data_IF_564727057169
#
_entry.id   IF_564727057169
#
_cell.length_a   1.000
_cell.length_b   1.000
_cell.length_c   1.000
_cell.angle_alpha   90.00
_cell.angle_beta   90.00
_cell.angle_gamma   90.00
#
_symmetry.space_group_name_H-M   'P 1'
#
loop_
_entity.id
_entity.type
_entity.pdbx_description
1 polymer ?
#
# COMPACT_ATOMS: atom_id res chain seq x y z
N UNK A 1 -8.95 10.25 14.92
CA UNK A 1 -10.01 9.50 15.83
C UNK A 1 -10.38 8.05 15.16
N UNK A 2 -10.06 7.15 15.45
CA UNK A 2 -10.04 5.61 15.91
C UNK A 2 -11.28 5.28 15.92
N UNK A 3 -12.88 5.64 14.93
CA UNK A 3 -13.79 4.90 15.17
C UNK A 3 -14.70 4.58 13.74
N UNK A 4 -13.68 4.01 12.84
CA UNK A 4 -15.05 3.98 11.35
C UNK A 4 -14.65 1.95 11.15
N UNK A 5 -14.39 1.50 11.76
CA UNK A 5 -14.42 -0.06 11.55
C UNK A 5 -15.43 -0.97 12.36
N UNK A 6 -16.58 -0.69 13.12
CA UNK A 6 -17.30 -1.64 13.79
C UNK A 6 -18.38 -1.96 12.87
N UNK A 7 -18.50 -3.05 12.21
CA UNK A 7 -19.48 -3.83 11.37
C UNK A 7 -19.34 -4.75 10.81
N UNK A 8 -18.81 -5.84 11.79
CA UNK A 8 -18.94 -7.30 11.65
C UNK A 8 -18.88 -7.85 12.97
N UNK A 9 -19.99 -8.31 13.34
CA UNK A 9 -20.52 -8.73 14.42
C UNK A 9 -20.08 -10.61 14.24
N UNK A 10 -18.63 -10.74 14.32
CA UNK A 10 -18.76 -12.79 13.94
C UNK A 10 -16.66 -12.58 14.53
N UNK A 11 -16.81 -13.51 15.78
CA UNK A 11 -15.04 -13.76 16.24
C UNK A 11 -14.59 -14.43 14.53
N UNK A 12 -14.46 -13.31 13.94
CA UNK A 12 -13.05 -13.73 13.04
C UNK A 12 -11.68 -14.56 13.36
N UNK A 13 -11.44 -15.31 13.67
CA UNK A 13 -9.98 -15.29 14.47
C UNK A 13 -8.89 -14.99 12.91
N UNK A 14 -8.72 -13.90 12.82
CA UNK A 14 -7.38 -13.19 12.29
C UNK A 14 -6.22 -14.10 12.51
N UNK A 15 -5.51 -14.17 11.40
CA UNK A 15 -4.14 -15.47 11.15
C UNK A 15 -3.18 -14.25 11.87
N UNK A 16 -2.56 -14.76 12.86
CA UNK A 16 -1.90 -13.99 13.58
C UNK A 16 -0.40 -14.04 12.74
N UNK A 17 -0.35 -12.09 12.38
CA UNK A 17 0.94 -12.34 11.24
C UNK A 17 1.99 -11.73 12.08
N UNK A 18 3.49 -11.62 11.93
CA UNK A 18 4.39 -11.21 12.87
C UNK A 18 5.36 -11.24 11.62
N UNK A 19 6.29 -10.09 11.95
CA UNK A 19 7.50 -9.62 11.00
C UNK A 19 8.93 -9.80 12.09
N UNK A 20 10.14 -9.59 11.24
CA UNK A 20 10.83 -9.42 12.45
C UNK A 20 11.82 -8.30 12.47
N UNK A 21 11.60 -8.50 13.85
CA UNK A 21 11.83 -6.80 14.74
C UNK A 21 13.47 -6.08 14.48
N UNK A 22 14.59 -6.42 14.12
CA UNK A 22 15.57 -6.16 13.81
C UNK A 22 15.74 -5.29 12.34
N UNK A 23 15.36 -5.82 11.64
CA UNK A 23 15.29 -4.76 10.66
C UNK A 23 13.97 -3.78 10.61
N UNK A 24 13.19 -3.97 11.31
CA UNK A 24 12.52 -2.85 11.89
C UNK A 24 13.45 -1.67 12.87
N UNK A 25 13.66 -1.98 13.39
CA UNK A 25 14.41 -1.00 14.56
C UNK A 25 15.51 -0.38 13.48
N UNK A 26 16.83 -0.69 12.75
CA UNK A 26 17.12 -0.20 11.69
C UNK A 26 16.56 0.72 10.81
N UNK A 27 16.02 0.21 9.95
CA UNK A 27 15.10 0.68 9.20
C UNK A 27 14.45 2.25 9.52
N UNK A 28 13.96 1.86 10.90
CA UNK A 28 13.20 3.41 11.92
C UNK A 28 14.66 4.23 11.99
N UNK A 29 15.88 4.05 12.66
CA UNK A 29 16.76 4.74 12.95
C UNK A 29 17.39 5.61 11.70
N UNK A 30 17.72 4.97 10.46
CA UNK A 30 18.12 5.29 9.27
C UNK A 30 17.09 6.48 9.18
N UNK A 31 16.00 6.43 8.69
CA UNK A 31 14.56 7.39 8.92
C UNK A 31 15.35 8.63 9.93
N UNK A 32 14.92 8.28 10.99
CA UNK A 32 15.02 9.26 11.91
C UNK A 32 16.56 10.24 11.53
N UNK A 33 17.35 9.26 11.27
CA UNK A 33 18.68 10.66 10.81
C UNK A 33 18.70 11.79 10.00
N UNK A 34 17.69 11.20 9.01
CA UNK A 34 17.43 11.88 7.69
C UNK A 34 16.14 13.00 8.09
N UNK A 35 15.72 13.06 8.79
CA UNK A 35 13.73 13.77 8.76
C UNK A 35 14.02 15.37 9.07
N UNK A 36 15.88 15.57 9.98
CA UNK A 36 15.90 16.84 10.14
C UNK A 36 16.23 17.33 8.53
N UNK A 37 16.85 17.03 7.70
CA UNK A 37 17.43 17.30 6.51
C UNK A 37 16.22 17.68 5.34
N UNK A 38 15.04 17.20 5.89
CA UNK A 38 13.84 17.36 4.60
C UNK A 38 12.75 18.41 5.05
N UNK A 39 12.42 18.81 3.86
CA UNK A 39 11.92 19.90 3.26
C UNK A 39 10.07 19.21 3.49
N UNK A 40 9.91 17.94 2.54
CA UNK A 40 8.61 18.01 2.25
C UNK A 40 8.74 15.61 2.48
N UNK A 41 8.26 15.29 2.27
CA UNK A 41 7.67 13.75 2.88
C UNK A 41 6.42 13.84 1.63
N UNK A 42 7.47 12.47 0.64
CA UNK A 42 6.45 12.26 0.04
C UNK A 42 5.63 10.57 0.42
N UNK A 43 4.80 10.41 0.87
CA UNK A 43 4.22 8.79 1.45
C UNK A 43 3.65 8.37 0.36
N UNK A 44 4.05 6.80 -0.26
CA UNK A 44 3.39 6.46 -0.61
C UNK A 44 2.60 4.87 -0.02
N UNK A 45 1.30 5.01 -0.81
CA UNK A 45 0.33 3.61 -0.32
C UNK A 45 -0.15 3.18 -1.77
N UNK A 46 -0.57 1.73 -1.27
CA UNK A 46 -0.95 0.97 -1.74
C UNK A 46 -2.56 1.44 -2.44
N UNK A 47 -3.18 1.49 -3.31
CA UNK A 47 -4.41 1.88 -3.60
C UNK A 47 -5.65 0.53 -3.41
N UNK A 48 -5.35 -0.37 -3.47
CA UNK A 48 -5.79 -1.73 -2.75
C UNK A 48 -6.14 -1.65 -1.35
N UNK A 49 -5.24 -0.57 -0.61
CA UNK A 49 -5.60 -0.58 1.03
C UNK A 49 -4.80 0.88 1.52
N UNK A 50 -5.30 1.69 1.34
CA UNK A 50 -5.11 3.19 1.68
C UNK A 50 -4.87 3.62 2.47
N UNK A 51 -5.79 2.94 3.72
CA UNK A 51 -6.03 3.08 5.35
C UNK A 51 -4.52 2.43 5.80
N UNK A 52 -4.36 1.04 5.77
CA UNK A 52 -3.61 -0.09 6.31
C UNK A 52 -2.02 0.11 5.31
N UNK A 53 -1.95 0.92 4.92
CA UNK A 53 -0.18 1.43 4.44
C UNK A 53 -0.24 2.59 4.57
N UNK A 54 -0.94 3.19 5.17
CA UNK A 54 -0.49 4.65 6.00
C UNK A 54 0.03 4.05 7.42
N UNK A 55 1.51 4.63 7.76
CA UNK A 55 1.94 4.58 9.33
C UNK A 55 1.77 5.13 9.95
N UNK A 56 1.31 4.46 11.37
CA UNK A 56 0.77 5.20 12.40
C UNK A 56 1.63 6.30 13.34
N UNK A 57 2.42 6.53 13.02
CA UNK A 57 3.38 7.20 13.56
C UNK A 57 4.35 8.41 12.59
N UNK A 58 3.42 8.58 11.68
CA UNK A 58 3.58 9.24 10.17
C UNK A 58 3.98 10.65 10.53
N UNK A 59 2.42 10.98 11.68
CA UNK A 59 2.35 11.92 11.84
C UNK A 59 2.89 13.44 12.75
N UNK A 60 4.04 12.03 13.25
CA UNK A 60 5.48 12.57 14.27
C UNK A 60 6.63 13.58 13.71
N UNK A 61 6.56 12.46 12.55
CA UNK A 61 7.86 12.28 11.52
C UNK A 61 7.43 13.81 10.24
N UNK A 62 6.38 13.99 9.93
CA UNK A 62 6.10 15.07 9.11
C UNK A 62 5.59 16.37 9.65
N UNK A 63 5.80 16.67 10.85
CA UNK A 63 5.47 17.70 12.03
C UNK A 63 6.24 18.97 10.94
N UNK A 64 5.97 19.71 11.04
CA UNK A 64 6.40 21.05 10.56
C UNK A 64 7.12 21.06 8.77
N UNK A 65 6.82 19.78 8.17
CA UNK A 65 7.14 19.65 7.07
C UNK A 65 5.88 19.46 5.73
N UNK A 66 6.10 19.46 4.62
CA UNK A 66 5.39 19.63 3.63
C UNK A 66 4.60 17.77 3.55
N UNK A 67 3.38 17.81 3.31
CA UNK A 67 2.73 16.50 3.35
C UNK A 67 2.39 15.80 1.96
N UNK A 68 3.36 15.52 0.98
CA UNK A 68 2.58 14.66 -0.32
C UNK A 68 1.88 13.39 0.06
N UNK A 69 1.02 13.44 -0.39
CA UNK A 69 0.15 11.64 -0.86
C UNK A 69 0.07 11.09 -1.95
N UNK A 70 0.67 9.74 -2.39
CA UNK A 70 1.07 9.61 -2.99
C UNK A 70 0.79 7.74 -3.16
N UNK A 71 -0.51 7.85 -4.24
CA UNK A 71 -1.49 6.23 -4.20
C UNK A 71 -1.24 5.55 -5.21
N UNK A 72 -0.37 4.45 -5.25
CA UNK A 72 0.34 3.90 -6.50
C UNK A 72 -0.80 2.44 -6.58
N UNK A 73 -0.32 2.07 -8.09
CA UNK A 73 -1.62 0.89 -8.01
C UNK A 73 -3.08 1.37 -8.14
N UNK A 74 -3.18 2.69 -8.80
CA UNK A 74 -4.59 2.88 -8.98
C UNK A 74 -4.99 1.51 -9.98
N UNK A 75 -4.55 0.93 -10.69
CA UNK A 75 -4.73 -0.16 -12.07
C UNK A 75 -5.47 -0.76 -10.99
N UNK A 76 -5.24 -1.12 -10.16
CA UNK A 76 -5.53 -2.44 -9.49
C UNK A 76 -6.89 -2.16 -8.52
N UNK A 77 -7.68 -0.85 -8.59
CA UNK A 77 -8.82 -0.47 -8.18
C UNK A 77 -9.81 -0.08 -9.17
N UNK A 78 -11.05 -0.75 -8.68
CA UNK A 78 -11.62 -0.03 -9.91
C UNK A 78 -12.12 1.89 -9.86
N UNK A 79 -12.29 2.27 -11.06
CA UNK A 79 -12.70 3.80 -11.08
C UNK A 79 -13.38 4.40 -9.88
N UNK A 80 -14.45 3.23 -9.70
CA UNK A 80 -15.38 4.41 -8.64
C UNK A 80 -14.13 4.15 -7.13
N UNK A 81 -13.75 2.86 -7.03
CA UNK A 81 -13.44 2.71 -5.33
C UNK A 81 -12.32 4.12 -5.03
N UNK A 82 -11.01 4.58 -7.01
CA UNK A 82 -10.13 5.50 -6.77
C UNK A 82 -10.84 6.55 -6.47
N UNK A 83 -12.01 6.83 -7.16
CA UNK A 83 -12.99 8.40 -7.01
C UNK A 83 -13.32 8.37 -5.28
N UNK A 84 -13.60 7.07 -4.62
CA UNK A 84 -14.52 6.81 -3.73
C UNK A 84 -13.33 7.63 -2.27
N UNK A 85 -12.38 6.85 -2.61
CA UNK A 85 -11.28 7.37 -1.43
C UNK A 85 -10.17 8.41 -2.14
N UNK A 86 -10.50 9.63 -3.42
CA UNK A 86 -10.14 10.45 -3.69
C UNK A 86 -11.13 11.80 -3.08
N UNK A 87 -12.49 11.46 -2.94
CA UNK A 87 -13.38 12.49 -2.04
C UNK A 87 -13.23 12.20 -0.80
N UNK A 88 -13.14 11.07 -0.12
CA UNK A 88 -12.43 10.84 1.07
C UNK A 88 -11.31 11.28 2.40
N UNK A 89 -10.23 11.47 0.80
CA UNK A 89 -9.19 12.16 1.60
C UNK A 89 -9.03 13.78 1.64
N UNK A 90 -9.87 14.29 0.26
CA UNK A 90 -10.43 15.35 0.23
C UNK A 90 -10.92 16.29 1.15
N UNK A 91 -11.73 15.53 1.65
CA UNK A 91 -13.12 15.55 3.38
C UNK A 91 -12.03 15.69 4.38
N UNK A 92 -10.94 14.89 4.34
CA UNK A 92 -10.03 15.18 5.37
C UNK A 92 -9.08 16.39 5.38
N UNK A 93 -8.95 17.02 4.42
CA UNK A 93 -7.89 18.24 4.09
C UNK A 93 -7.28 17.86 3.24
N UNK A 94 -7.16 15.82 2.82
CA UNK A 94 -5.73 15.91 2.58
C UNK A 94 -5.75 15.51 0.55
N UNK A 95 -4.95 16.40 0.09
CA UNK A 95 -4.91 15.87 -1.65
C UNK A 95 -4.27 14.86 -1.51
N UNK A 96 -4.54 13.76 -2.41
CA UNK A 96 -3.96 12.87 -2.93
C UNK A 96 -3.63 12.75 -4.80
N UNK A 97 -2.32 12.13 -5.08
CA UNK A 97 -2.06 11.78 -6.08
C UNK A 97 -2.44 10.36 -6.70
N UNK A 98 -2.49 9.80 -7.49
CA UNK A 98 -2.63 8.42 -7.93
C UNK A 98 -2.27 8.24 -8.93
N UNK A 99 -1.26 7.03 -9.01
CA UNK A 99 -0.75 6.60 -10.18
C UNK A 99 -0.60 5.33 -10.12
N UNK A 100 -0.02 4.54 -11.38
CA UNK A 100 0.44 3.50 -11.38
C UNK A 100 2.42 3.46 -11.79
N UNK A 101 2.84 3.48 -10.95
CA UNK A 101 4.67 3.17 -11.10
C UNK A 101 5.18 2.04 -11.85
N UNK A 102 4.31 1.32 -12.36
CA UNK A 102 4.76 0.28 -12.75
C UNK A 102 4.24 0.68 -14.72
N UNK A 103 3.52 0.97 -14.63
CA UNK A 103 3.33 1.71 -16.29
C UNK A 103 3.53 3.05 -16.64
N UNK A 104 3.78 3.77 -15.65
CA UNK A 104 4.26 5.03 -15.61
C UNK A 104 3.22 6.24 -15.71
N UNK A 105 1.52 5.51 -15.55
CA UNK A 105 0.43 6.63 -15.64
C UNK A 105 0.28 7.25 -14.07
N UNK A 106 0.18 8.91 -14.35
CA UNK A 106 0.10 9.43 -13.38
C UNK A 106 1.42 10.31 -12.66
N UNK A 107 2.57 9.50 -13.13
CA UNK A 107 3.88 9.34 -12.47
C UNK A 107 3.88 11.14 -12.66
N UNK A 108 3.59 11.85 -14.02
CA UNK A 108 3.93 13.23 -14.26
C UNK A 108 3.09 14.01 -13.03
N UNK A 109 2.00 13.54 -12.73
CA UNK A 109 1.43 14.35 -11.94
C UNK A 109 1.73 14.26 -10.59
N UNK A 110 2.01 13.14 -10.11
CA UNK A 110 3.46 13.21 -8.90
C UNK A 110 4.60 14.32 -9.13
N UNK A 111 5.47 14.09 -10.35
CA UNK A 111 6.39 15.32 -10.41
C UNK A 111 5.98 16.62 -10.38
N UNK A 112 4.92 16.77 -10.83
CA UNK A 112 4.40 18.09 -10.78
C UNK A 112 3.81 18.62 -9.80
N UNK A 113 3.30 17.89 -8.80
CA UNK A 113 3.10 18.03 -7.23
C UNK A 113 4.35 18.09 -6.15
N UNK A 114 5.00 17.73 -6.36
CA UNK A 114 6.62 17.62 -5.73
C UNK A 114 7.18 18.75 -6.15
N UNK A 115 7.13 19.26 -7.25
CA UNK A 115 7.79 20.38 -8.04
C UNK A 115 7.19 22.12 -7.49
N UNK A 116 5.74 21.84 -7.68
CA UNK A 116 4.85 23.03 -6.71
C UNK A 116 5.25 22.65 -5.12
N UNK A 117 5.29 22.00 -4.67
CA UNK A 117 5.37 22.31 -2.93
C UNK A 117 6.50 22.60 -2.85
N UNK A 118 7.85 22.18 -3.72
CA UNK A 118 9.37 23.38 -3.34
C UNK A 118 9.26 24.38 -4.37
N UNK A 119 8.53 24.78 -5.16
CA UNK A 119 8.37 26.50 -5.29
C UNK A 119 7.41 26.99 -4.66
N UNK A 120 6.49 26.48 -3.55
CA UNK A 120 6.45 27.21 -2.44
C UNK A 120 6.80 27.23 -1.15
N UNK A 121 8.09 26.01 -1.04
CA UNK A 121 8.97 26.58 0.20
C UNK A 121 9.79 27.31 -0.24
N UNK A 122 10.14 27.55 -2.00
CA UNK A 122 11.29 28.22 -2.22
C UNK A 122 10.91 29.87 -1.49
N UNK A 123 9.63 30.11 -2.32
CA UNK A 123 8.57 31.28 -2.46
C UNK A 123 8.89 31.48 -0.67
N UNK A 124 8.56 31.07 0.15
CA UNK A 124 8.62 31.28 1.55
C UNK A 124 10.24 31.55 2.40
N UNK A 125 10.68 31.22 1.58
CA UNK A 125 12.71 30.88 1.58
C UNK A 125 13.21 32.94 1.56
N UNK A 126 12.71 32.94 -0.03
CA UNK A 126 12.47 34.26 -0.48
C UNK A 126 12.00 35.65 0.35
N UNK A 127 10.83 35.42 0.74
CA UNK A 127 10.12 36.21 1.59
C UNK A 127 10.58 36.28 2.68
N UNK A 128 11.51 35.61 3.62
CA UNK A 128 12.47 35.80 4.68
C UNK A 128 13.85 35.84 4.69
N UNK A 129 14.68 36.24 3.44
CA UNK A 129 15.61 36.95 2.80
C UNK A 129 16.30 35.80 2.80
N UNK A 130 15.98 34.47 2.98
CA UNK A 130 16.94 33.35 2.60
C UNK A 130 17.22 33.03 1.31
N UNK A 131 18.09 32.25 0.58
CA UNK A 131 19.05 31.85 -1.03
C UNK A 131 17.68 30.71 -1.15
N UNK A 132 16.88 30.49 -2.44
CA UNK A 132 16.19 29.35 -2.62
C UNK A 132 17.06 27.86 -2.77
N UNK A 133 17.10 26.92 -2.38
CA UNK A 133 17.51 25.65 -2.75
C UNK A 133 16.89 24.47 -3.03
N UNK A 134 17.06 23.56 -3.83
CA UNK A 134 16.54 22.51 -4.25
C UNK A 134 15.94 22.03 -2.79
N UNK A 135 14.79 21.54 -3.06
CA UNK A 135 13.73 20.83 -2.36
C UNK A 135 14.26 19.60 -1.99
N UNK A 136 14.84 19.40 -0.49
CA UNK A 136 14.94 17.74 0.02
C UNK A 136 13.71 17.24 -0.23
N UNK A 137 13.22 16.16 -0.37
CA UNK A 137 12.19 15.23 -0.31
C UNK A 137 12.59 14.07 0.12
N UNK A 138 12.04 13.38 0.94
CA UNK A 138 11.82 11.82 1.47
C UNK A 138 10.90 11.28 1.02
N UNK A 139 11.12 10.28 0.07
CA UNK A 139 10.46 9.20 -0.28
C UNK A 139 10.22 7.95 1.09
N UNK A 140 9.09 8.08 1.13
CA UNK A 140 7.80 7.30 2.80
C UNK A 140 7.66 6.36 2.21
N UNK A 141 7.00 4.85 2.88
CA UNK A 141 6.44 4.23 2.62
C UNK A 141 6.13 2.32 3.09
N UNK A 142 5.82 1.36 3.26
CA UNK A 142 5.68 0.34 3.29
C UNK A 142 6.35 -0.44 2.73
N UNK A 143 7.27 -1.56 2.47
CA UNK A 143 7.75 -2.17 2.19
C UNK A 143 6.96 -2.95 0.88
N UNK A 144 7.30 -2.58 -0.24
CA UNK A 144 6.56 -2.80 -1.68
C UNK A 144 5.64 -1.98 -1.95
N UNK A 145 5.46 -1.18 -1.52
CA UNK A 145 4.11 -0.17 -2.12
C UNK A 145 4.82 0.24 -3.64
N UNK A 146 5.75 0.00 -4.02
CA UNK A 146 6.39 0.97 -5.61
C UNK A 146 7.26 1.81 -5.61
N UNK A 147 7.54 2.30 -4.31
CA UNK A 147 8.72 3.72 -4.01
C UNK A 147 9.81 3.27 -4.66
N UNK A 148 10.40 1.94 -4.74
CA UNK A 148 11.78 2.36 -5.87
C UNK A 148 11.23 2.50 -7.26
N UNK A 149 10.19 1.69 -7.93
CA UNK A 149 9.59 1.93 -9.13
C UNK A 149 8.84 3.20 -9.68
N UNK A 150 8.35 3.85 -8.62
CA UNK A 150 8.07 5.36 -8.47
C UNK A 150 9.11 6.58 -9.01
N UNK A 151 10.60 6.33 -7.92
CA UNK A 151 11.52 7.13 -7.94
C UNK A 151 12.71 6.51 -9.29
N UNK A 152 12.03 5.78 -9.87
CA UNK A 152 12.78 5.60 -10.66
C UNK A 152 12.31 6.06 -12.15
N UNK A 153 10.72 6.14 -12.09
CA UNK A 153 10.21 6.56 -12.75
C UNK A 153 9.87 8.23 -12.98
N UNK A 154 10.52 8.50 -12.02
CA UNK A 154 10.32 10.19 -11.60
C UNK A 154 11.80 10.69 -12.28
N UNK A 155 12.95 9.44 -11.95
CA UNK A 155 14.32 10.29 -12.74
C UNK A 155 14.70 9.54 -14.37
N UNK A 156 13.51 9.23 -14.47
CA UNK A 156 13.45 7.93 -16.30
C UNK A 156 14.81 7.18 -16.23
N UNK A 157 15.57 6.44 -15.23
CA UNK A 157 16.70 5.48 -15.55
C UNK A 157 16.28 4.72 -13.51
N UNK A 158 16.94 3.50 -14.02
CA UNK A 158 17.43 2.33 -12.68
C UNK A 158 18.11 3.11 -11.98
N UNK A 159 18.04 4.02 -11.08
CA UNK A 159 19.08 4.53 -10.35
C UNK A 159 18.62 3.76 -8.70
N UNK A 160 17.62 3.35 -8.40
CA UNK A 160 16.83 2.38 -7.43
C UNK A 160 16.61 0.99 -7.56
N UNK A 161 17.43 0.20 -6.25
CA UNK A 161 17.55 -1.25 -6.61
C UNK A 161 15.85 -1.76 -5.84
N UNK A 162 14.56 -2.55 -6.79
CA UNK A 162 13.79 -2.72 -5.89
C UNK A 162 13.83 -3.75 -4.61
N UNK A 163 13.74 -3.99 -3.43
CA UNK A 163 13.82 -4.61 -2.25
C UNK A 163 12.29 -4.80 -1.78
N UNK A 164 12.19 -6.24 -1.28
CA UNK A 164 10.88 -7.20 -0.87
C UNK A 164 10.76 -6.88 0.36
N UNK A 165 12.19 -6.53 0.75
CA UNK A 165 12.12 -6.31 2.60
C UNK A 165 12.79 -5.39 3.73
N UNK A 166 11.84 -4.99 4.24
CA UNK A 166 11.60 -4.12 5.58
C UNK A 166 13.52 -3.79 5.15
N UNK A 167 13.95 -2.70 5.32
CA UNK A 167 14.96 -2.17 5.80
C UNK A 167 16.29 -2.88 4.98
N UNK A 168 16.04 -3.14 3.49
CA UNK A 168 17.11 -3.44 2.75
C UNK A 168 17.42 -2.62 1.69
N UNK A 169 17.49 -1.38 1.68
CA UNK A 169 18.01 -0.13 0.98
C UNK A 169 18.80 0.39 1.68
N UNK A 170 20.01 -0.32 1.00
CA UNK A 170 21.45 -0.81 2.17
C UNK A 170 22.03 0.65 2.09
N UNK A 171 21.95 1.56 1.16
CA UNK A 171 22.51 3.21 0.70
C UNK A 171 21.20 4.23 0.76
N UNK A 172 20.76 5.15 1.63
CA UNK A 172 20.43 6.09 1.51
C UNK A 172 21.31 6.87 0.38
N UNK A 173 20.48 7.46 -0.65
CA UNK A 173 21.11 7.87 -1.76
C UNK A 173 20.29 9.31 -2.11
N UNK A 174 20.88 10.45 -2.44
CA UNK A 174 20.12 11.39 -3.28
C UNK A 174 19.87 11.56 -4.34
N UNK A 175 18.85 11.49 -5.01
CA UNK A 175 18.52 11.34 -6.47
C UNK A 175 18.41 12.88 -6.81
N UNK A 176 19.12 13.81 -8.00
CA UNK A 176 18.47 14.50 -7.92
C UNK A 176 17.63 14.80 -9.43
N UNK A 177 16.26 15.34 -8.91
CA UNK A 177 15.18 15.59 -9.82
C UNK A 177 15.27 16.98 -10.21
N UNK A 178 16.02 17.29 -11.82
CA UNK A 178 15.54 18.83 -12.04
C UNK A 178 16.31 19.56 -11.65
N UNK A 179 16.36 21.04 -11.27
CA UNK A 179 17.19 21.70 -10.56
C UNK A 179 16.80 21.89 -8.97
N UNK A 180 15.35 21.75 -8.96
CA UNK A 180 14.32 22.34 -7.60
C UNK A 180 14.28 21.18 -7.01
N UNK A 181 14.79 19.45 -7.08
CA UNK A 181 14.39 18.95 -5.82
C UNK A 181 16.05 17.14 -6.03
N UNK A 182 15.81 17.08 -4.71
CA UNK A 182 16.87 16.32 -4.23
C UNK A 182 15.74 14.77 -3.14
N UNK A 183 15.60 14.25 -3.66
CA UNK A 183 14.67 12.83 -3.20
C UNK A 183 15.93 11.83 -2.57
N UNK A 184 15.46 11.97 -1.71
CA UNK A 184 15.82 10.57 -0.80
C UNK A 184 15.37 9.47 -0.89
N UNK A 185 15.35 8.47 -1.13
CA UNK A 185 14.98 6.67 -1.00
C UNK A 185 15.37 6.57 0.45
N UNK A 186 13.59 6.31 1.17
CA UNK A 186 13.91 5.66 2.26
C UNK A 186 13.66 4.05 2.35
N UNK A 187 13.78 3.19 3.22
CA UNK A 187 14.16 1.99 3.17
C UNK A 187 12.10 1.54 3.34
N UNK A 188 12.09 0.32 3.13
CA UNK A 188 9.96 0.16 3.42
C UNK A 188 10.38 0.32 5.46
N UNK A 189 9.62 1.11 5.86
CA UNK A 189 9.21 0.75 7.46
C UNK A 189 8.07 0.82 7.63
N UNK A 190 8.40 -0.38 8.40
CA UNK A 190 7.20 -0.86 9.43
C UNK A 190 6.91 -0.55 11.12
N UNK A 191 5.59 -0.58 11.25
CA UNK A 191 5.51 -0.56 12.79
C UNK A 191 6.00 -0.86 13.40
N UNK A 192 6.79 -0.55 14.92
CA UNK A 192 7.45 -2.06 15.85
C UNK A 192 6.41 -3.05 16.31
N UNK A 193 5.15 -2.78 16.05
CA UNK A 193 3.81 -3.52 16.43
C UNK A 193 2.96 -3.58 15.53
N UNK A 194 2.55 -4.34 15.37
CA UNK A 194 1.16 -5.31 14.26
C UNK A 194 -0.10 -4.75 15.66
N UNK A 195 -0.57 -4.36 16.03
CA UNK A 195 -1.48 -4.11 17.13
C UNK A 195 -2.71 -4.26 16.30
N UNK A 196 -2.88 -3.94 14.98
CA UNK A 196 -4.29 -4.03 14.13
C UNK A 196 -3.83 -5.40 12.94
N UNK A 197 -4.36 -6.30 13.34
CA UNK A 197 -4.07 -7.61 12.90
C UNK A 197 -5.17 -8.05 11.51
N UNK A 198 -6.29 -7.12 11.05
CA UNK A 198 -6.95 -6.31 10.58
C UNK A 198 -6.14 -5.66 9.31
N UNK A 199 -4.79 -4.67 9.67
CA UNK A 199 -4.38 -3.82 8.54
C UNK A 199 -2.99 -5.00 8.44
N UNK A 200 -2.76 -5.68 9.34
CA UNK A 200 -1.22 -6.59 9.37
C UNK A 200 -1.71 -7.04 7.98
N UNK A 201 -3.34 -8.58 7.99
CA UNK A 201 -3.99 -9.07 6.47
C UNK A 201 -4.12 -8.58 5.69
N UNK A 202 -4.46 -7.21 5.47
CA UNK A 202 -4.73 -6.23 4.41
C UNK A 202 -3.00 -6.35 3.96
N UNK A 203 -1.82 -5.74 4.54
CA UNK A 203 -0.43 -5.66 4.17
C UNK A 203 0.28 -7.39 3.75
N UNK A 204 -0.19 -8.47 4.50
CA UNK A 204 0.32 -9.94 3.80
C UNK A 204 -0.77 -10.01 2.94
N UNK A 205 -1.98 -10.13 2.24
CA UNK A 205 -2.87 -9.66 0.96
C UNK A 205 -2.12 -9.44 -0.32
N UNK A 206 -1.43 -7.92 0.02
CA UNK A 206 -1.08 -7.06 -0.96
C UNK A 206 0.34 -6.96 -1.14
N UNK A 207 0.97 -7.92 -0.46
CA UNK A 207 2.46 -8.25 -0.21
C UNK A 207 3.19 -6.97 -0.13
N UNK A 208 2.67 -6.14 0.51
CA UNK A 208 3.35 -4.67 0.89
C UNK A 208 4.53 -5.02 2.62
N UNK A 209 4.30 -5.94 3.27
CA UNK A 209 5.14 -5.74 4.67
C UNK A 209 6.56 -6.63 4.32
N UNK A 210 6.98 -6.56 3.20
CA UNK A 210 8.28 -8.00 2.77
C UNK A 210 8.35 -8.97 3.47
N UNK A 211 9.19 -9.03 4.12
CA UNK A 211 9.31 -10.71 5.32
C UNK A 211 8.68 -10.35 6.56
N UNK A 212 7.59 -11.32 6.06
CA UNK A 212 6.22 -11.61 6.93
C UNK A 212 5.86 -12.69 7.33
N UNK A 213 6.26 -13.21 8.66
CA UNK A 213 5.74 -14.46 8.92
C UNK A 213 4.22 -14.53 9.42
N UNK A 214 3.43 -15.45 8.15
CA UNK A 214 2.12 -15.94 8.27
C UNK A 214 1.77 -17.46 7.64
N UNK A 215 0.81 -18.29 7.88
CA UNK A 215 0.01 -19.01 7.71
C UNK A 215 -0.37 -18.81 6.01
N UNK A 216 -0.19 -19.33 5.12
CA UNK A 216 -0.65 -19.11 3.68
C UNK A 216 -1.72 -19.27 3.30
N UNK A 217 -2.47 -20.64 3.92
CA UNK A 217 -3.45 -21.04 4.03
C UNK A 217 -4.73 -20.62 4.46
N UNK A 218 -4.10 -19.91 5.53
CA UNK A 218 -5.28 -18.64 6.69
C UNK A 218 -5.35 -17.50 6.16
N UNK A 219 -4.30 -17.19 5.30
CA UNK A 219 -4.58 -15.86 4.59
C UNK A 219 -5.23 -15.95 3.31
N UNK A 220 -5.33 -17.11 2.75
CA UNK A 220 -6.16 -17.27 1.44
C UNK A 220 -7.47 -17.43 1.80
N UNK A 221 -7.98 -18.00 2.90
CA UNK A 221 -9.26 -18.13 3.64
C UNK A 221 -9.93 -16.72 3.95
N UNK A 222 -8.80 -15.79 4.69
CA UNK A 222 -9.48 -14.77 5.18
C UNK A 222 -9.71 -14.08 3.78
N UNK A 223 -8.95 -13.84 2.43
CA UNK A 223 -9.47 -13.20 1.35
C UNK A 223 -10.16 -13.41 0.72
N UNK A 224 -11.20 -14.83 0.92
CA UNK A 224 -12.20 -15.01 0.25
C UNK A 224 -13.76 -14.50 1.10
N UNK A 225 -13.32 -14.56 2.87
CA UNK A 225 -14.09 -14.27 3.79
C UNK A 225 -14.39 -12.77 3.54
N UNK A 226 -13.06 -12.17 3.23
CA UNK A 226 -13.03 -10.80 2.44
C UNK A 226 -13.90 -10.37 2.07
N UNK A 227 -13.76 -11.12 0.36
CA UNK A 227 -14.38 -10.75 -0.60
C UNK A 227 -15.80 -11.30 -0.61
N UNK A 228 -16.25 -12.30 0.54
CA UNK A 228 -17.68 -12.80 0.76
C UNK A 228 -18.54 -11.37 1.54
N UNK A 229 -17.72 -10.62 2.13
CA UNK A 229 -18.50 -9.82 3.15
C UNK A 229 -18.50 -8.42 2.19
N UNK A 230 -17.46 -8.04 0.89
CA UNK A 230 -17.58 -6.87 0.27
C UNK A 230 -18.31 -7.34 -1.05
N UNK A 231 -19.07 -8.31 -1.20
CA UNK A 231 -19.63 -8.94 -2.14
C UNK A 231 -21.13 -7.66 -2.94
N UNK A 232 -21.33 -7.40 -1.82
CA UNK A 232 -22.28 -6.32 -2.33
C UNK A 232 -21.80 -4.93 -2.78
N UNK A 233 -20.40 -4.68 -2.35
CA UNK A 233 -20.05 -3.63 -2.62
C UNK A 233 -19.17 -4.00 -4.09
N UNK A 234 -18.68 -2.48 -4.79
CA UNK A 234 -18.30 -2.26 -5.78
C UNK A 234 -16.90 -3.24 -5.92
N UNK A 235 -17.07 -4.26 -7.18
CA UNK A 235 -15.90 -5.02 -7.42
C UNK A 235 -15.70 -6.13 -7.21
N UNK A 236 -16.26 -6.54 -5.28
CA UNK A 236 -16.21 -7.75 -5.25
C UNK A 236 -17.11 -9.11 -6.01
N UNK A 237 -18.30 -8.90 -6.44
CA UNK A 237 -19.13 -9.60 -7.48
C UNK A 237 -18.43 -10.02 -8.40
N UNK A 238 -17.24 -9.17 -9.25
CA UNK A 238 -16.64 -9.75 -10.11
C UNK A 238 -15.54 -10.18 -10.02
N UNK A 239 -14.74 -10.14 -8.73
CA UNK A 239 -13.82 -11.13 -8.60
C UNK A 239 -14.56 -12.17 -8.17
N UNK A 240 -15.45 -12.92 -7.27
CA UNK A 240 -15.78 -13.76 -6.87
C UNK A 240 -16.29 -14.93 -8.18
N UNK A 241 -16.67 -13.75 -9.52
CA UNK A 241 -17.21 -14.56 -10.37
C UNK A 241 -16.09 -14.63 -11.66
N UNK A 242 -14.63 -14.13 -11.22
CA UNK A 242 -13.60 -14.62 -12.42
C UNK A 242 -13.02 -15.53 -11.12
N UNK A 243 -13.15 -15.98 -9.74
CA UNK A 243 -12.68 -17.10 -9.05
C UNK A 243 -13.09 -18.28 -9.49
N UNK A 244 -14.43 -18.03 -9.64
CA UNK A 244 -14.99 -19.40 -9.95
C UNK A 244 -15.11 -19.73 -11.47
N UNK A 245 -14.82 -18.60 -12.07
CA UNK A 245 -14.24 -19.10 -13.67
C UNK A 245 -12.77 -19.86 -14.03
N UNK A 246 -12.28 -19.37 -13.03
CA UNK A 246 -10.24 -19.37 -13.27
C UNK A 246 -10.26 -21.11 -12.79
N UNK A 247 -10.95 -21.68 -11.30
CA UNK A 247 -10.64 -22.30 -10.35
C UNK A 247 -11.69 -23.31 -10.67
N UNK A 248 -12.80 -23.22 -11.24
CA UNK A 248 -13.55 -24.58 -11.45
C UNK A 248 -14.67 -24.67 -10.03
N UNK A 249 -14.19 -23.65 -9.21
CA UNK A 249 -14.81 -24.05 -7.95
C UNK A 249 -16.01 -22.92 -7.54
N UNK A 250 -17.39 -23.52 -7.58
CA UNK A 250 -18.11 -22.40 -7.10
C UNK A 250 -18.32 -21.99 -5.73
N UNK A 251 -18.71 -20.61 -5.14
CA UNK A 251 -18.44 -19.61 -3.83
C UNK A 251 -20.21 -20.37 -3.51
N UNK A 252 -20.31 -21.42 -3.23
CA UNK A 252 -21.55 -21.51 -2.63
C UNK A 252 -21.98 -22.54 -2.17
N UNK A 253 -23.22 -23.40 -1.35
CA UNK A 253 -23.22 -24.08 -0.46
C UNK A 253 -22.13 -24.57 0.31
N UNK A 254 -21.66 -25.64 0.55
CA UNK A 254 -20.77 -26.18 1.63
C UNK A 254 -18.82 -25.25 1.32
N UNK A 255 -18.79 -24.83 -0.19
CA UNK A 255 -18.04 -24.42 -0.87
C UNK A 255 -18.00 -22.70 -0.23
N UNK A 256 -19.18 -22.27 0.03
CA UNK A 256 -18.82 -20.80 0.46
C UNK A 256 -18.22 -20.69 1.66
N UNK A 257 -17.99 -21.84 2.46
CA UNK A 257 -17.02 -22.03 3.68
C UNK A 257 -15.42 -21.66 3.11
N UNK A 258 -14.74 -20.63 3.49
CA UNK A 258 -13.24 -20.69 2.51
C UNK A 258 -12.26 -22.29 2.99
N UNK A 259 -12.81 -22.92 4.22
CA UNK A 259 -11.44 -23.89 4.00
C UNK A 259 -12.04 -25.04 3.39
N UNK A 260 -13.06 -25.29 2.87
CA UNK A 260 -14.09 -25.92 1.76
C UNK A 260 -13.67 -25.84 0.67
N UNK A 261 -13.49 -24.49 0.26
CA UNK A 261 -13.35 -24.05 -0.88
C UNK A 261 -12.17 -24.46 -1.47
N UNK A 262 -11.10 -24.12 -0.52
CA UNK A 262 -9.24 -24.50 -0.87
C UNK A 262 -9.29 -25.70 -0.69
N UNK A 263 -9.60 -26.83 0.25
CA UNK A 263 -9.78 -27.89 -0.27
C UNK A 263 -10.07 -28.54 -1.59
N UNK A 264 -11.26 -28.05 -1.53
CA UNK A 264 -11.87 -28.63 -3.19
C UNK A 264 -11.27 -27.85 -4.10
N UNK A 265 -10.65 -26.81 -4.45
CA UNK A 265 -10.04 -25.98 -5.37
C UNK A 265 -8.47 -27.15 -5.55
N UNK A 266 -7.87 -27.43 -4.30
CA UNK A 266 -6.58 -28.28 -3.73
C UNK A 266 -6.25 -29.03 -4.65
N UNK A 267 -7.59 -29.92 -4.29
CA UNK A 267 -7.79 -30.98 -5.51
C UNK A 267 -7.80 -31.01 -6.57
N UNK A 268 -8.31 -30.11 -7.21
CA UNK A 268 -8.57 -30.30 -8.76
C UNK A 268 -7.11 -29.50 -9.27
N UNK A 269 -6.64 -28.98 -8.21
CA UNK A 269 -5.32 -27.89 -9.69
C UNK A 269 -3.83 -28.18 -8.55
N UNK A 270 -3.84 -28.93 -7.37
CA UNK A 270 -2.67 -29.41 -6.58
C UNK A 270 -2.32 -30.06 -6.06
N UNK A 271 -3.22 -31.09 -6.89
CA UNK A 271 -3.15 -32.92 -6.07
C UNK A 271 -3.50 -32.76 -4.17
N UNK A 272 -4.24 -32.24 -4.02
CA UNK A 272 -4.61 -31.61 -2.75
C UNK A 272 -3.85 -30.75 -1.73
N UNK A 273 -3.29 -30.89 -2.34
CA UNK A 273 -1.92 -29.75 -1.67
C UNK A 273 -2.34 -27.94 -1.34
N UNK A 274 -3.26 -27.70 0.22
CA UNK A 274 -3.69 -26.48 0.49
C UNK A 274 -2.74 -25.57 0.15
N UNK A 275 -1.76 -25.77 0.70
CA UNK A 275 -0.39 -24.38 0.95
C UNK A 275 -0.28 -23.86 -0.79
N UNK A 276 0.44 -24.80 -1.45
CA UNK A 276 0.38 -24.57 -2.61
C UNK A 276 -0.85 -23.93 -3.83
N UNK A 277 -1.95 -24.25 -3.33
CA UNK A 277 -3.48 -23.81 -3.65
C UNK A 277 -3.28 -22.47 -3.10
N UNK A 278 -3.35 -22.16 -1.96
CA UNK A 278 -3.32 -20.77 -1.31
C UNK A 278 -2.42 -19.69 -2.20
N UNK A 279 -0.77 -20.36 -1.99
CA UNK A 279 0.13 -19.24 -2.92
C UNK A 279 -0.46 -18.61 -3.71
N UNK A 280 -0.91 -19.67 -4.85
CA UNK A 280 -1.26 -19.80 -6.11
C UNK A 280 -2.59 -18.66 -5.94
N UNK A 281 -3.60 -18.81 -5.38
CA UNK A 281 -4.17 -17.75 -5.26
C UNK A 281 -4.08 -16.52 -5.20
N UNK A 282 -3.01 -16.45 -4.02
CA UNK A 282 -2.39 -15.42 -2.98
C UNK A 282 -1.72 -14.33 -4.96
N UNK A 283 -1.21 -15.18 -5.05
CA UNK A 283 0.13 -14.62 -5.95
C UNK A 283 -0.67 -14.06 -7.48
N UNK A 284 -2.01 -15.12 -7.72
CA UNK A 284 -3.10 -14.69 -8.51
C UNK A 284 -4.12 -13.05 -8.74
N UNK A 285 -4.25 -13.02 -7.37
CA UNK A 285 -4.36 -11.85 -7.06
C UNK A 285 -3.50 -10.57 -6.70
N UNK A 286 -2.24 -10.46 -6.64
CA UNK A 286 -1.32 -9.82 -6.61
C UNK A 286 -0.86 -9.51 -8.18
N UNK A 287 -0.99 -10.20 -9.06
CA UNK A 287 -0.63 -10.22 -10.37
C UNK A 287 -1.50 -9.52 -10.58
N UNK A 288 -3.38 -9.03 -10.44
CA UNK A 288 -4.65 -9.01 -10.61
C UNK A 288 -4.89 -10.00 -11.86
N UNK A 289 -4.78 -10.89 -11.97
CA UNK A 289 -5.45 -11.92 -12.72
C UNK A 289 -6.91 -12.25 -12.18
N UNK A 290 -7.29 -11.91 -10.73
CA UNK A 290 -8.55 -11.74 -10.32
C UNK A 290 -9.74 -10.76 -10.57
N UNK A 291 -8.81 -9.45 -11.46
CA UNK A 291 -9.40 -8.21 -11.86
C UNK A 291 -9.04 -7.34 -10.32
N UNK A 292 -9.44 -6.51 -10.57
CA UNK A 292 -9.62 -4.91 -9.83
C UNK A 292 -10.55 -4.77 -8.75
N UNK A 293 -9.75 -4.81 -7.55
CA UNK A 293 -10.52 -4.93 -6.19
C UNK A 293 -9.50 -4.01 -5.37
N UNK A 294 -10.61 -2.89 -4.75
CA UNK A 294 -10.40 -2.14 -3.06
C UNK A 294 -10.45 -3.55 -2.32
N UNK A 295 -9.79 -4.08 -1.09
CA UNK A 295 -9.71 -4.33 -0.39
C UNK A 295 -10.86 -3.46 0.75
N UNK A 296 -9.90 -2.35 0.71
CA UNK A 296 -10.60 -1.14 1.63
C UNK A 296 -11.54 -0.33 0.75
N UNK A 297 -12.59 -0.04 1.90
CA UNK A 297 -13.09 1.60 1.01
C UNK A 297 -14.10 2.24 2.14
N UNK A 298 -14.03 3.56 1.93
CA UNK A 298 -14.32 4.38 2.91
C UNK A 298 -15.83 4.21 3.14
N UNK A 299 -16.23 3.78 4.21
CA UNK A 299 -17.51 4.56 5.07
C UNK A 299 -18.19 5.44 4.02
N UNK A 300 -19.24 4.29 3.40
CA UNK A 300 -20.44 6.02 3.15
C UNK A 300 -20.97 6.87 4.16
N UNK A 301 -20.41 8.04 3.71
CA UNK A 301 -21.05 8.99 4.68
C UNK A 301 -22.63 9.04 4.79
N UNK A 302 -23.49 8.90 5.29
CA UNK A 302 -24.91 8.52 5.83
C UNK A 302 -25.12 10.13 5.82
N UNK A 303 -25.53 10.55 4.48
CA UNK A 303 -26.03 12.14 4.71
C UNK A 303 -27.21 12.31 5.45
#
# INVERSE_FOLDING_TARGET
>A
SARALSGFGGAVSTPAIQWYPGHIAKAEQQLKRHLDKVDLIIEVRDARIPLSTGHPHLNRWIHGKHHLLVINRRDMVTPAAWEAWEQWFKAQGQRTVWCDAKSGTGVKQVQQAAIRAGNQLNERRRNRGMRPRPVRALTLGFPNVGKSALINRLVKKKVVASARRAGVTRTLRWVRLGQDLDLLDAPGVLPPRLDDQRAALHLALCDDIGQAAYDGELVAQAFLRLLLGLKSREGAGVVLSILEERYGTPVAGRTADPAFWLEATAERHTSGDKARMAQRLLDDFRRSLLGSIALELPEKVVS
#
